data_IF_750376387550
#
_entry.id   IF_750376387550
#
_cell.length_a   1.000
_cell.length_b   1.000
_cell.length_c   1.000
_cell.angle_alpha   90.00
_cell.angle_beta   90.00
_cell.angle_gamma   90.00
#
_symmetry.space_group_name_H-M   'P 1'
#
loop_
_entity.id
_entity.type
_entity.pdbx_description
1 polymer ?
#
# COMPACT_ATOMS: atom_id res chain seq x y z
N UNK A 1 24.60 8.22 -6.42
CA UNK A 1 25.08 7.73 -5.11
C UNK A 1 23.64 7.85 -4.35
N UNK A 2 22.82 7.00 -4.32
CA UNK A 2 21.48 7.17 -3.60
C UNK A 2 21.82 7.57 -1.95
N UNK A 3 20.65 8.62 -1.38
CA UNK A 3 21.52 8.69 -0.27
C UNK A 3 19.46 8.32 0.91
N UNK A 4 19.85 7.60 1.57
CA UNK A 4 18.61 7.34 2.43
C UNK A 4 18.10 8.62 3.42
N UNK A 5 16.59 9.58 3.06
CA UNK A 5 16.57 10.32 3.88
C UNK A 5 15.90 10.10 5.23
N UNK A 6 15.51 11.10 5.99
CA UNK A 6 15.40 10.94 7.11
C UNK A 6 14.12 10.05 7.36
N UNK A 7 13.24 9.64 6.24
CA UNK A 7 11.94 8.94 6.25
C UNK A 7 12.67 7.82 6.39
N UNK A 8 14.03 7.28 5.96
CA UNK A 8 14.23 5.88 5.17
C UNK A 8 13.88 5.84 4.12
N UNK A 9 13.50 6.68 3.29
CA UNK A 9 13.05 6.96 1.47
C UNK A 9 14.23 6.50 0.99
N UNK A 10 14.93 5.65 0.22
CA UNK A 10 15.59 5.55 -0.97
C UNK A 10 14.62 6.01 -2.37
N UNK A 11 15.99 6.58 -3.25
CA UNK A 11 14.89 6.68 -4.63
C UNK A 11 15.77 5.93 -5.42
N UNK A 12 14.85 5.08 -6.46
CA UNK A 12 15.30 4.12 -7.07
C UNK A 12 15.36 4.62 -7.87
N UNK A 13 16.75 4.56 -8.78
CA UNK A 13 16.79 4.78 -10.37
C UNK A 13 15.99 4.44 -11.54
N UNK A 14 15.73 5.52 -12.58
CA UNK A 14 14.74 4.95 -13.42
C UNK A 14 14.86 4.10 -14.31
N UNK A 15 16.19 3.52 -14.53
CA UNK A 15 16.51 1.93 -15.42
C UNK A 15 16.15 1.06 -14.58
N UNK A 16 16.41 1.07 -12.86
CA UNK A 16 15.95 0.11 -12.39
C UNK A 16 14.19 -0.13 -12.16
N UNK A 17 13.89 0.74 -12.36
CA UNK A 17 12.17 1.10 -11.87
C UNK A 17 11.50 0.13 -13.50
N UNK A 18 12.45 0.73 -14.49
CA UNK A 18 12.07 0.21 -16.06
C UNK A 18 12.02 -1.54 -15.91
N UNK A 19 13.38 -1.68 -15.44
CA UNK A 19 13.71 -3.45 -15.64
C UNK A 19 13.23 -4.10 -14.97
N UNK A 20 12.44 -3.84 -13.83
CA UNK A 20 11.27 -4.56 -12.67
C UNK A 20 9.62 -3.75 -13.37
N UNK A 21 9.76 -3.04 -14.46
CA UNK A 21 8.04 -2.84 -14.54
C UNK A 21 8.00 -2.22 -13.16
N UNK A 22 8.39 -1.54 -12.65
CA UNK A 22 7.73 -1.04 -11.53
C UNK A 22 6.89 0.39 -11.72
N UNK A 23 5.88 0.57 -10.98
CA UNK A 23 5.21 1.91 -11.59
C UNK A 23 5.01 2.20 -9.96
N UNK A 24 4.60 4.10 -10.00
CA UNK A 24 3.80 4.30 -8.26
C UNK A 24 3.08 3.66 -8.26
N UNK A 25 3.13 3.39 -6.63
CA UNK A 25 1.75 2.84 -6.41
C UNK A 25 1.57 1.43 -6.52
N UNK A 26 3.08 0.88 -6.85
CA UNK A 26 2.76 -1.06 -7.18
C UNK A 26 3.84 -0.76 -5.90
N UNK A 27 3.08 -2.06 -5.16
CA UNK A 27 3.40 -2.71 -3.94
C UNK A 27 4.67 -3.84 -4.44
N UNK A 28 5.06 -3.90 -3.02
CA UNK A 28 6.97 -4.29 -3.09
C UNK A 28 7.09 -5.18 -1.94
N UNK A 29 7.94 -6.10 -1.88
CA UNK A 29 8.42 -7.05 -1.02
C UNK A 29 9.95 -6.22 -0.36
N UNK A 30 10.08 -6.09 0.65
CA UNK A 30 11.32 -5.12 1.20
C UNK A 30 11.99 -6.47 2.60
N UNK A 31 13.09 -7.17 1.94
CA UNK A 31 13.46 -8.07 3.16
C UNK A 31 14.91 -7.62 2.96
N UNK A 32 16.04 -8.30 3.79
CA UNK A 32 17.31 -8.18 3.70
C UNK A 32 17.69 -9.84 4.33
N UNK A 33 18.94 -10.15 3.20
CA UNK A 33 19.60 -11.43 2.47
C UNK A 33 20.92 -10.81 2.75
N UNK A 34 22.10 -11.78 3.41
CA UNK A 34 23.62 -11.46 2.98
C UNK A 34 23.90 -10.00 2.78
N UNK A 35 23.45 -9.09 3.81
CA UNK A 35 23.89 -7.55 3.89
C UNK A 35 23.20 -6.91 3.06
N UNK A 36 22.63 -7.46 1.97
CA UNK A 36 21.88 -6.76 0.68
C UNK A 36 20.46 -6.67 0.87
N UNK A 37 19.86 -5.19 0.86
CA UNK A 37 18.52 -4.88 0.63
C UNK A 37 17.74 -5.49 -0.66
N UNK A 38 16.73 -6.50 -0.71
CA UNK A 38 16.10 -7.13 -1.97
C UNK A 38 14.82 -6.38 -1.80
N UNK A 39 14.30 -5.80 -3.04
CA UNK A 39 13.11 -5.34 -3.57
C UNK A 39 12.13 -6.18 -4.50
N UNK A 40 11.40 -6.40 -4.40
CA UNK A 40 10.50 -8.28 -5.18
C UNK A 40 8.96 -7.42 -5.23
N UNK A 41 8.87 -7.29 -6.67
CA UNK A 41 7.77 -6.71 -7.33
C UNK A 41 6.53 -7.48 -6.79
N UNK A 42 5.46 -7.13 -5.85
CA UNK A 42 4.13 -8.17 -5.60
C UNK A 42 3.38 -8.05 -7.09
N UNK A 43 2.50 -9.84 -6.76
CA UNK A 43 1.56 -9.56 -7.68
C UNK A 43 0.45 -9.92 -7.10
N UNK A 44 -0.64 -10.04 -7.95
CA UNK A 44 -2.22 -10.15 -6.41
C UNK A 44 -2.19 -11.49 -5.75
N UNK A 45 -1.18 -12.27 -6.39
CA UNK A 45 -1.50 -13.43 -5.96
C UNK A 45 -0.47 -14.02 -4.74
N UNK A 46 0.63 -12.99 -4.75
CA UNK A 46 1.85 -12.31 -3.61
C UNK A 46 1.33 -11.90 -2.28
N UNK A 47 0.48 -11.34 -2.83
CA UNK A 47 -0.90 -10.86 -1.88
C UNK A 47 -1.81 -11.25 -1.00
N UNK A 48 -2.23 -12.89 -1.75
CA UNK A 48 -3.15 -13.68 -0.65
C UNK A 48 -2.71 -14.53 -0.06
N UNK A 49 -3.58 -14.36 1.83
CA UNK A 49 -2.81 -14.86 2.76
C UNK A 49 -1.59 -13.83 3.61
N UNK A 50 -1.38 -12.87 2.98
CA UNK A 50 -0.65 -11.84 3.56
C UNK A 50 -1.81 -10.77 4.50
N UNK A 51 -3.02 -10.76 4.28
CA UNK A 51 -3.97 -10.27 4.69
C UNK A 51 -4.53 -10.97 5.91
N UNK A 52 -4.15 -12.40 6.22
CA UNK A 52 -4.93 -12.60 7.37
C UNK A 52 -5.20 -12.47 8.82
N UNK A 53 -3.72 -11.68 9.08
CA UNK A 53 -3.25 -10.91 9.81
C UNK A 53 -4.50 -9.70 10.48
N UNK A 54 -4.70 -8.77 9.22
CA UNK A 54 -5.98 -7.81 9.45
C UNK A 54 -7.32 -8.27 9.64
N UNK A 55 -7.41 -9.42 9.75
CA UNK A 55 -8.68 -10.01 9.51
C UNK A 55 -9.39 -10.73 10.39
N UNK A 56 -8.21 -10.56 11.96
CA UNK A 56 -7.79 -11.26 13.00
C UNK A 56 -9.00 -11.11 14.22
N UNK A 57 -9.99 -10.00 13.76
CA UNK A 57 -10.95 -9.56 15.01
C UNK A 57 -12.10 -9.00 14.29
N UNK A 58 -12.29 -9.10 12.80
CA UNK A 58 -13.79 -9.01 12.10
C UNK A 58 -14.00 -10.00 11.19
N UNK A 59 -14.62 -10.74 11.13
CA UNK A 59 -15.73 -11.45 9.59
C UNK A 59 -15.36 -9.79 8.57
N UNK A 60 -15.16 -10.91 7.53
CA UNK A 60 -15.42 -9.46 5.99
C UNK A 60 -16.13 -9.04 6.17
N UNK A 61 -16.35 -7.50 6.52
CA UNK A 61 -17.55 -6.64 6.65
C UNK A 61 -18.20 -7.23 4.81
N UNK A 62 -18.97 -7.52 5.48
CA UNK A 62 -19.94 -7.79 3.85
C UNK A 62 -20.17 -6.68 3.14
N UNK A 63 -20.56 -7.06 1.66
CA UNK A 63 -20.57 -5.79 0.51
C UNK A 63 -21.19 -4.84 0.88
N UNK A 64 -22.05 -4.72 1.61
CA UNK A 64 -22.90 -4.07 2.11
C UNK A 64 -22.77 -2.91 3.05
N UNK A 65 -21.84 -3.70 3.91
CA UNK A 65 -21.36 -2.43 5.09
C UNK A 65 -20.17 -2.17 4.25
N UNK A 66 -19.15 -2.54 3.34
CA UNK A 66 -18.55 -1.79 2.65
C UNK A 66 -19.05 -0.47 2.40
N UNK A 67 -20.57 -1.03 1.35
CA UNK A 67 -20.69 0.28 0.62
C UNK A 67 -21.53 1.15 1.59
N UNK A 68 -22.40 0.50 2.63
CA UNK A 68 -22.33 1.78 3.49
C UNK A 68 -21.49 2.87 4.68
N UNK A 69 -20.10 2.47 4.24
CA UNK A 69 -19.45 2.53 5.36
C UNK A 69 -18.29 3.94 4.22
N UNK A 70 -18.60 3.65 3.08
CA UNK A 70 -17.96 4.64 1.70
C UNK A 70 -19.03 5.43 1.98
N UNK A 71 -20.62 5.23 1.61
CA UNK A 71 -21.52 7.16 1.63
C UNK A 71 -21.52 7.61 3.22
N UNK A 72 -21.01 6.92 4.37
CA UNK A 72 -20.95 7.49 5.76
C UNK A 72 -19.90 8.19 5.75
N UNK A 73 -18.88 7.93 4.43
CA UNK A 73 -17.80 8.95 4.32
C UNK A 73 -17.87 9.76 3.28
N UNK A 74 -18.79 9.98 2.42
CA UNK A 74 -19.08 10.73 1.17
C UNK A 74 -19.47 11.96 1.90
N UNK A 75 -20.70 11.47 3.18
CA UNK A 75 -21.58 12.23 3.31
C UNK A 75 -20.49 13.24 4.95
N UNK A 76 -19.63 12.95 5.40
CA UNK A 76 -18.88 13.52 6.36
C UNK A 76 -18.06 14.23 5.32
N UNK A 77 -17.67 14.27 4.66
CA UNK A 77 -16.78 15.29 3.54
C UNK A 77 -17.76 16.32 3.08
N UNK A 78 -18.97 16.24 2.57
CA UNK A 78 -19.88 17.40 2.64
C UNK A 78 -20.44 18.20 3.36
N UNK A 79 -20.72 17.52 4.75
CA UNK A 79 -20.57 18.16 5.90
C UNK A 79 -19.74 19.08 6.68
N UNK A 80 -18.88 19.19 6.04
CA UNK A 80 -17.07 20.13 6.63
C UNK A 80 -17.03 20.84 5.97
N UNK A 81 -17.70 20.80 4.68
CA UNK A 81 -17.54 22.84 3.76
C UNK A 81 -18.41 23.47 3.92
N UNK A 82 -19.33 23.00 4.68
CA UNK A 82 -20.40 24.16 5.07
C UNK A 82 -20.32 25.30 6.16
N UNK A 83 -18.85 25.32 6.49
CA UNK A 83 -18.13 26.05 7.51
C UNK A 83 -17.02 26.90 7.03
N UNK A 84 -16.75 27.72 5.96
CA UNK A 84 -16.26 28.20 5.64
C UNK A 84 -16.72 29.54 5.09
#
# INVERSE_FOLDING_TARGET
MHKITTKRQVTLPQAVCNAMALQPGDYVEVFARDGVAHIVKMNSDNLEGKFNYLIKDKEFPSAEEIKNTRKKHAAKKFLADDCN
#
